data_IF_781678730036
#
_entry.id   IF_781678730036
#
_cell.length_a   1.000
_cell.length_b   1.000
_cell.length_c   1.000
_cell.angle_alpha   90.00
_cell.angle_beta   90.00
_cell.angle_gamma   90.00
#
_symmetry.space_group_name_H-M   'P 1'
#
loop_
_entity.id
_entity.type
_entity.pdbx_description
1 polymer ?
#
# COMPACT_ATOMS: atom_id res chain seq x y z
N UNK A 1 -10.58 10.94 12.60
CA UNK A 1 -10.78 9.34 12.58
C UNK A 1 -10.03 8.72 11.36
N UNK A 2 -10.83 9.19 10.24
CA UNK A 2 -9.97 8.02 8.89
C UNK A 2 -8.41 8.72 8.35
N UNK A 3 -8.39 9.77 8.44
CA UNK A 3 -6.97 9.99 8.49
C UNK A 3 -5.78 9.46 9.33
N UNK A 4 -6.08 9.10 10.75
CA UNK A 4 -4.76 8.25 11.65
C UNK A 4 -5.19 7.11 10.88
N UNK A 5 -6.43 6.34 10.39
CA UNK A 5 -6.57 4.79 9.78
C UNK A 5 -5.79 4.64 9.05
N UNK A 6 -5.70 5.86 7.92
CA UNK A 6 -5.13 5.59 6.46
C UNK A 6 -3.18 5.87 6.79
N UNK A 7 -3.15 6.59 7.90
CA UNK A 7 -1.59 6.85 7.99
C UNK A 7 -1.03 5.44 8.76
N UNK A 8 -1.64 5.18 9.62
CA UNK A 8 -1.78 3.69 10.24
C UNK A 8 -1.17 2.63 9.72
N UNK A 9 -2.42 2.55 7.96
CA UNK A 9 -2.49 2.00 7.31
C UNK A 9 -1.51 1.45 5.89
N UNK A 10 -0.63 2.89 5.68
CA UNK A 10 0.17 3.18 5.13
C UNK A 10 1.57 2.56 5.73
N UNK A 11 1.46 3.26 6.65
CA UNK A 11 3.19 2.88 7.75
C UNK A 11 3.31 1.34 7.91
N UNK A 12 1.98 0.57 8.33
CA UNK A 12 1.68 -0.87 9.03
C UNK A 12 1.81 -1.56 7.51
N UNK A 13 1.50 -1.18 6.93
CA UNK A 13 1.49 -2.16 5.74
C UNK A 13 2.73 -1.75 4.76
N UNK A 14 3.51 -0.86 4.35
CA UNK A 14 4.68 -0.85 3.61
C UNK A 14 5.84 -1.58 4.93
N UNK A 15 5.77 -1.29 6.74
CA UNK A 15 6.64 -2.22 7.42
C UNK A 15 6.90 -3.40 7.00
N UNK A 16 5.11 -4.36 6.92
CA UNK A 16 5.24 -5.94 7.08
C UNK A 16 5.66 -6.25 5.60
N UNK A 17 5.07 -5.65 4.42
CA UNK A 17 5.44 -6.29 3.50
C UNK A 17 6.88 -6.05 2.63
N UNK A 18 7.17 -4.47 2.66
CA UNK A 18 8.66 -4.08 1.65
C UNK A 18 9.42 -4.12 2.89
N UNK A 19 9.23 -3.65 4.44
CA UNK A 19 10.19 -3.96 5.45
C UNK A 19 10.99 -4.88 5.41
N UNK A 20 9.58 -6.09 5.85
CA UNK A 20 9.80 -7.22 6.56
C UNK A 20 9.95 -8.27 5.63
N UNK A 21 8.34 -8.63 4.86
CA UNK A 21 8.40 -10.10 4.27
C UNK A 21 8.97 -10.07 2.89
N UNK A 22 9.04 -9.15 2.24
CA UNK A 22 10.18 -9.24 0.88
C UNK A 22 11.40 -9.05 1.22
N UNK A 23 12.07 -8.86 2.13
CA UNK A 23 13.34 -9.42 2.48
C UNK A 23 13.44 -10.52 3.42
N UNK A 24 12.71 -10.48 4.76
CA UNK A 24 12.74 -12.42 4.88
C UNK A 24 12.55 -13.76 4.08
N UNK A 25 11.86 -13.14 2.70
CA UNK A 25 11.71 -14.02 1.67
C UNK A 25 13.15 -14.39 1.16
N UNK A 26 13.79 -13.05 1.15
CA UNK A 26 14.94 -13.29 -0.10
C UNK A 26 15.69 -13.96 0.81
N UNK A 27 16.14 -13.62 2.45
CA UNK A 27 16.65 -13.93 3.24
C UNK A 27 17.19 -15.76 3.18
N UNK A 28 15.47 -16.67 3.11
CA UNK A 28 15.36 -17.60 2.86
C UNK A 28 15.66 -18.38 1.17
N UNK A 29 16.66 -17.48 0.54
CA UNK A 29 17.21 -17.96 -0.22
C UNK A 29 15.69 -17.49 -2.16
N UNK A 30 14.94 -17.03 -1.97
CA UNK A 30 13.95 -16.27 -2.81
C UNK A 30 14.43 -15.08 -3.60
N UNK A 31 14.37 -15.20 -4.81
CA UNK A 31 14.54 -13.84 -5.22
C UNK A 31 14.31 -13.00 -5.19
N UNK A 32 14.51 -11.46 -5.81
CA UNK A 32 13.95 -10.34 -5.19
C UNK A 32 12.26 -10.09 -5.92
N UNK A 33 12.28 -10.68 -6.77
CA UNK A 33 11.24 -10.41 -7.52
C UNK A 33 9.78 -11.47 -7.51
N UNK A 34 10.26 -12.39 -6.89
CA UNK A 34 9.29 -13.52 -7.14
C UNK A 34 8.94 -13.74 -5.06
N UNK A 35 9.73 -12.73 -4.48
CA UNK A 35 9.19 -12.47 -3.11
C UNK A 35 8.40 -11.12 -3.64
N UNK A 36 8.91 -10.18 -4.30
CA UNK A 36 8.12 -9.30 -4.34
C UNK A 36 6.61 -9.69 -4.96
N UNK A 37 6.21 -10.01 -6.29
CA UNK A 37 5.36 -10.84 -6.54
C UNK A 37 4.56 -11.64 -5.60
N UNK A 38 4.82 -12.89 -4.61
CA UNK A 38 4.34 -13.27 -4.37
C UNK A 38 3.24 -12.06 -2.75
N UNK A 39 4.08 -11.46 -1.84
CA UNK A 39 3.63 -10.56 -1.23
C UNK A 39 2.84 -9.48 -2.03
N UNK A 40 2.78 -9.14 -3.22
CA UNK A 40 1.94 -8.61 -4.22
C UNK A 40 0.68 -9.10 -4.04
N UNK A 41 0.31 -10.27 -4.51
CA UNK A 41 -0.87 -10.94 -4.63
C UNK A 41 -1.41 -11.42 -3.29
N UNK A 42 -0.70 -11.38 -1.86
CA UNK A 42 -1.11 -11.59 -0.80
C UNK A 42 -1.95 -10.00 -0.79
N UNK A 43 -1.04 -9.29 -0.75
CA UNK A 43 -1.68 -7.49 -0.06
C UNK A 43 -2.89 -7.64 -0.91
N UNK A 44 -3.05 -7.76 -2.44
CA UNK A 44 -4.18 -7.38 -3.32
C UNK A 44 -5.38 -8.35 -2.31
N UNK A 45 -5.16 -9.52 -2.36
CA UNK A 45 -6.23 -10.90 -2.09
C UNK A 45 -6.87 -9.91 -0.72
N UNK A 46 -5.68 -9.43 0.31
CA UNK A 46 -6.10 -9.15 1.26
C UNK A 46 -7.27 -7.76 1.92
N UNK A 47 -7.26 -7.42 0.23
CA UNK A 47 -8.22 -5.84 0.00
C UNK A 47 -9.66 -6.64 -0.60
N UNK A 48 -9.71 -8.01 -0.64
CA UNK A 48 -11.38 -9.06 -1.13
C UNK A 48 -12.66 -8.37 -0.53
N UNK A 49 -12.42 -7.89 0.56
CA UNK A 49 -13.59 -7.04 1.26
C UNK A 49 -14.03 -5.73 1.06
N UNK A 50 -13.64 -5.17 -0.12
CA UNK A 50 -13.87 -3.93 -0.65
C UNK A 50 -14.13 -4.09 -2.08
N UNK A 51 -14.37 -6.01 -3.02
CA UNK A 51 -14.80 -5.82 -3.72
C UNK A 51 -13.56 -6.22 -4.73
N UNK A 52 -14.36 -6.72 -6.14
CA UNK A 52 -13.27 -7.01 -6.99
C UNK A 52 -12.38 -5.89 -7.36
N UNK A 53 -13.11 -4.36 -8.01
CA UNK A 53 -12.24 -3.77 -7.87
C UNK A 53 -11.33 -2.99 -7.12
N UNK A 54 -12.23 -3.27 -5.74
CA UNK A 54 -10.34 -2.55 -4.62
C UNK A 54 -9.48 -4.06 -4.93
N UNK A 55 -9.07 -5.38 -5.25
CA UNK A 55 -7.95 -5.85 -5.59
C UNK A 55 -7.15 -5.26 -6.86
N UNK A 56 -8.20 -5.30 -7.74
CA UNK A 56 -7.43 -4.43 -9.10
C UNK A 56 -6.29 -3.60 -8.87
N UNK A 57 -7.18 -2.34 -7.96
CA UNK A 57 -6.29 -1.14 -7.45
C UNK A 57 -5.19 -1.28 -6.66
N UNK A 58 -5.09 -2.45 -5.81
CA UNK A 58 -4.18 -3.17 -5.27
C UNK A 58 -3.47 -3.59 -5.21
N UNK A 59 -3.48 -4.84 -6.60
CA UNK A 59 -2.64 -5.09 -7.81
C UNK A 59 -1.66 -4.04 -8.44
N UNK A 60 -2.07 -2.95 -9.02
CA UNK A 60 -1.53 -1.61 -9.77
C UNK A 60 -0.98 -0.74 -8.54
N UNK A 61 -1.62 -0.24 -7.17
CA UNK A 61 -0.79 0.59 -6.71
C UNK A 61 0.16 -0.24 -5.56
N UNK A 62 -0.03 -1.26 -5.52
CA UNK A 62 0.74 -2.26 -4.61
C UNK A 62 1.88 -2.85 -5.50
N UNK A 63 1.50 -2.61 -6.97
CA UNK A 63 2.60 -3.16 -7.83
C UNK A 63 3.90 -2.10 -7.72
N UNK A 64 3.00 -0.60 -8.33
CA UNK A 64 3.72 0.26 -8.46
C UNK A 64 5.00 0.75 -6.69
N UNK A 65 4.12 0.39 -5.96
CA UNK A 65 5.17 0.58 -4.58
C UNK A 65 5.99 -0.07 -3.99
N UNK A 66 5.59 -1.81 -4.59
CA UNK A 66 6.68 -2.86 -4.73
C UNK A 66 8.01 -2.28 -5.83
N UNK A 67 7.45 -2.08 -6.87
CA UNK A 67 8.93 -1.63 -8.30
C UNK A 67 9.43 -0.72 -7.64
N UNK A 68 9.12 0.68 -6.90
CA UNK A 68 9.20 1.09 -6.09
C UNK A 68 10.51 1.16 -5.41
N UNK A 69 9.90 0.11 -4.85
CA UNK A 69 11.12 -0.33 -3.30
C UNK A 69 11.94 -1.23 -3.89
N UNK A 70 12.03 -2.10 -4.71
CA UNK A 70 12.75 -3.24 -5.05
C UNK A 70 13.70 -1.86 -5.99
N UNK A 71 13.55 -1.16 -6.89
CA UNK A 71 14.46 0.11 -7.33
C UNK A 71 15.08 1.00 -6.18
N UNK A 72 15.06 2.06 -5.23
CA UNK A 72 14.91 2.66 -4.71
C UNK A 72 15.13 2.55 -3.30
N UNK A 73 14.71 1.18 -2.86
CA UNK A 73 15.01 0.42 -1.27
C UNK A 73 14.63 1.80 -0.18
N UNK A 74 13.93 2.57 -0.62
CA UNK A 74 13.14 3.71 0.32
C UNK A 74 12.11 3.33 0.99
N UNK A 75 11.70 3.03 2.18
CA UNK A 75 10.79 2.38 3.10
C UNK A 75 10.02 3.70 3.23
N UNK A 76 10.64 4.60 3.87
CA UNK A 76 9.67 5.97 4.47
C UNK A 76 8.80 6.99 2.56
N UNK A 77 9.79 6.71 2.10
CA UNK A 77 8.95 7.03 0.46
C UNK A 77 7.97 6.31 -0.01
N UNK A 78 8.38 4.82 0.35
CA UNK A 78 6.84 3.97 -0.06
C UNK A 78 5.51 4.43 1.16
N UNK A 79 5.71 4.45 2.56
CA UNK A 79 4.93 4.99 3.28
C UNK A 79 3.88 6.00 3.17
N UNK A 80 4.59 6.92 3.16
CA UNK A 80 4.24 8.30 2.41
C UNK A 80 3.56 8.49 0.90
N UNK A 81 3.89 7.45 0.29
CA UNK A 81 3.13 7.23 -1.12
C UNK A 81 1.91 6.55 -0.85
N UNK A 82 2.22 5.53 -0.37
CA UNK A 82 0.88 4.86 0.22
C UNK A 82 -0.08 5.76 0.98
N UNK A 83 0.35 6.15 2.41
CA UNK A 83 -0.81 7.50 2.86
C UNK A 83 -1.23 8.43 1.75
N UNK A 84 -0.54 8.97 0.87
CA UNK A 84 -1.43 9.92 -0.26
C UNK A 84 -2.25 9.15 -0.93
N UNK A 85 -1.63 7.82 -1.41
CA UNK A 85 -3.08 7.10 -1.91
C UNK A 85 -4.02 7.04 -1.36
N UNK A 86 -4.33 6.80 -0.53
CA UNK A 86 -5.29 6.39 0.75
C UNK A 86 -5.30 7.55 1.07
N UNK A 87 -5.02 8.89 1.44
CA UNK A 87 -5.89 10.21 2.03
C UNK A 87 -6.41 10.58 0.57
N UNK A 88 -5.64 10.53 -0.35
CA UNK A 88 -6.52 10.95 -2.06
C UNK A 88 -7.61 10.58 -2.17
N UNK A 89 -7.85 9.30 -2.05
CA UNK A 89 -8.91 8.18 -2.08
C UNK A 89 -10.17 8.13 -1.12
N UNK A 90 -9.58 8.79 0.16
CA UNK A 90 -10.50 7.94 1.38
C UNK A 90 -11.49 9.20 2.26
N UNK A 91 -9.96 10.42 2.18
CA UNK A 91 -10.15 11.61 3.20
C UNK A 91 -9.95 12.74 2.17
N UNK A 92 -9.56 13.08 1.23
CA UNK A 92 -9.79 14.39 0.48
C UNK A 92 -11.03 14.73 -0.34
N UNK A 93 -11.70 14.02 -0.66
CA UNK A 93 -13.04 14.65 -1.57
C UNK A 93 -14.79 14.38 -0.27
N UNK A 94 -13.96 13.70 1.02
CA UNK A 94 -14.83 14.20 2.33
C UNK A 94 -14.82 15.70 2.74
N UNK A 95 -13.49 16.18 2.58
CA UNK A 95 -13.25 17.18 2.65
C UNK A 95 -13.93 18.62 2.09
N UNK A 96 -14.31 18.01 0.93
CA UNK A 96 -14.75 19.04 -0.41
C UNK A 96 -15.87 18.83 -0.31
N UNK A 97 -16.50 17.36 -0.12
CA UNK A 97 -18.05 17.20 -0.34
C UNK A 97 -18.87 17.88 1.18
N UNK A 98 -18.72 18.71 2.04
CA UNK A 98 -19.23 19.42 2.84
C UNK A 98 -20.25 20.43 1.91
N UNK A 99 -20.98 20.29 2.56
CA UNK A 99 -22.03 21.49 1.82
C UNK A 99 -21.50 22.95 2.47
N UNK A 100 -21.33 23.73 1.67
CA UNK A 100 -20.49 25.40 2.39
C UNK A 100 -22.04 25.58 3.04
N UNK A 101 -21.57 25.57 4.71
CA UNK A 101 -21.99 25.91 5.50
C UNK A 101 -22.15 26.91 5.99
N UNK A 102 -22.93 27.69 4.81
CA UNK A 102 -23.62 28.99 4.86
C UNK A 102 -24.41 29.43 4.14
#
# INVERSE_FOLDING_TARGET
MITLIVLRAGVVAELFYRGYAIERLQALGLNRYWAAAILLIIFAVGHWTGGAANVVIAVALGGILAGFYLWRRDLIANMIGHFAVDFVANVLPKLFSWPLGI
#
